data_IF_013853466000
#
_entry.id   IF_013853466000
#
_cell.length_a   1.000
_cell.length_b   1.000
_cell.length_c   1.000
_cell.angle_alpha   90.00
_cell.angle_beta   90.00
_cell.angle_gamma   90.00
#
_symmetry.space_group_name_H-M   'P 1'
#
loop_
_entity.id
_entity.type
_entity.pdbx_description
1 polymer ?
#
# COMPACT_ATOMS: atom_id res chain seq x y z
N UNK A 1 0.44 19.79 15.92
CA UNK A 1 0.79 19.11 14.29
C UNK A 1 0.70 20.32 13.02
N UNK A 2 1.65 20.10 12.46
CA UNK A 2 1.50 20.95 11.27
C UNK A 2 0.91 20.43 9.89
N UNK A 3 0.59 20.92 8.85
CA UNK A 3 -0.02 20.63 7.70
C UNK A 3 0.93 19.27 7.48
N UNK A 4 2.01 19.62 6.66
CA UNK A 4 2.99 18.80 6.48
C UNK A 4 3.48 17.54 7.32
N UNK A 5 3.52 17.75 8.96
CA UNK A 5 3.55 16.75 9.36
C UNK A 5 2.32 15.89 9.66
N UNK A 6 0.81 16.02 9.47
CA UNK A 6 -0.31 15.23 9.43
C UNK A 6 -0.18 14.43 7.79
N UNK A 7 0.30 15.03 6.99
CA UNK A 7 0.64 14.58 5.36
C UNK A 7 1.14 13.35 5.84
N UNK A 8 2.42 13.71 6.57
CA UNK A 8 3.78 12.77 6.85
C UNK A 8 3.27 11.72 7.57
N UNK A 9 2.42 11.41 8.35
CA UNK A 9 1.79 10.63 9.30
C UNK A 9 1.04 9.64 8.55
N UNK A 10 -0.06 10.43 7.53
CA UNK A 10 -0.82 9.90 6.79
C UNK A 10 -0.14 8.62 5.80
N UNK A 11 1.19 9.33 4.96
CA UNK A 11 1.67 8.29 4.22
C UNK A 11 2.32 7.16 4.82
N UNK A 12 2.85 7.41 5.94
CA UNK A 12 3.36 6.48 7.50
C UNK A 12 2.64 5.24 7.03
N UNK A 13 1.43 5.92 7.78
CA UNK A 13 0.06 5.13 8.07
C UNK A 13 -0.50 3.90 6.82
N UNK A 14 -0.47 4.72 5.51
CA UNK A 14 -1.19 3.98 4.36
C UNK A 14 0.40 3.42 4.02
N UNK A 15 1.56 3.44 3.76
CA UNK A 15 2.64 2.00 4.01
C UNK A 15 2.59 1.04 4.83
N UNK A 16 1.96 1.69 6.11
CA UNK A 16 1.38 0.64 7.06
C UNK A 16 0.61 -0.32 6.42
N UNK A 17 -0.40 0.12 6.02
CA UNK A 17 -1.60 -0.60 5.59
C UNK A 17 -0.80 -1.53 4.08
N UNK A 18 0.03 -1.29 3.36
CA UNK A 18 0.67 -2.12 2.78
C UNK A 18 1.37 -2.88 3.11
N UNK A 19 1.94 -3.23 4.30
CA UNK A 19 3.50 -3.97 4.78
C UNK A 19 2.89 -5.00 5.92
N UNK A 20 1.76 -4.10 6.53
CA UNK A 20 1.28 -4.61 8.01
C UNK A 20 0.91 -6.40 7.61
N UNK A 21 1.29 -7.40 8.36
CA UNK A 21 0.67 -8.40 8.47
C UNK A 21 -0.71 -8.78 8.83
N UNK A 22 -1.21 -7.69 9.63
CA UNK A 22 -2.39 -7.87 9.95
C UNK A 22 -3.53 -7.09 9.20
N UNK A 23 -2.94 -6.45 7.66
CA UNK A 23 -3.84 -5.92 7.37
C UNK A 23 -4.95 -6.99 6.11
N UNK A 24 -5.44 -6.54 5.29
CA UNK A 24 -6.49 -6.98 4.57
C UNK A 24 -5.66 -7.26 3.44
N UNK A 25 -4.64 -6.48 3.00
CA UNK A 25 -4.09 -6.33 1.25
C UNK A 25 -2.85 -6.36 1.65
N UNK A 26 -2.01 -6.86 3.11
CA UNK A 26 -0.73 -6.67 3.20
C UNK A 26 0.24 -7.06 2.53
N UNK A 27 1.36 -7.32 2.43
CA UNK A 27 1.86 -7.90 1.29
C UNK A 27 2.34 -9.72 1.63
N UNK A 28 2.40 -10.31 2.78
CA UNK A 28 1.82 -11.42 3.04
C UNK A 28 0.85 -12.17 2.18
N UNK A 29 -0.61 -11.74 1.90
CA UNK A 29 -1.29 -12.16 0.92
C UNK A 29 -0.75 -11.97 -0.70
N UNK A 30 0.34 -10.95 -1.44
CA UNK A 30 0.46 -11.04 -2.17
C UNK A 30 1.62 -12.78 -2.84
N UNK A 31 2.30 -12.65 -1.04
CA UNK A 31 3.27 -13.03 -1.20
C UNK A 31 2.81 -15.00 -1.50
N UNK A 32 1.95 -15.43 0.14
CA UNK A 32 0.95 -16.30 -0.61
C UNK A 32 0.41 -16.67 -1.76
N UNK A 33 -0.04 -15.89 -2.49
CA UNK A 33 -0.77 -15.87 -3.46
C UNK A 33 0.82 -16.60 -4.55
N UNK A 34 2.11 -15.68 -4.90
CA UNK A 34 2.90 -16.26 -5.13
C UNK A 34 3.58 -17.72 -5.00
N UNK A 35 3.14 -17.97 -3.78
CA UNK A 35 3.93 -19.39 -3.46
C UNK A 35 2.75 -20.63 -4.20
N UNK A 36 1.54 -20.03 -3.90
CA UNK A 36 0.45 -21.38 -4.26
C UNK A 36 0.74 -20.93 -5.62
N UNK A 37 0.65 -19.95 -6.50
CA UNK A 37 0.77 -20.15 -8.31
C UNK A 37 1.90 -21.16 -8.63
N UNK A 38 3.68 -20.71 -7.49
CA UNK A 38 4.59 -21.34 -8.55
C UNK A 38 4.28 -23.02 -7.92
N UNK A 39 3.36 -23.48 -6.59
CA UNK A 39 3.16 -24.96 -6.70
C UNK A 39 2.14 -25.40 -7.70
N UNK A 40 1.52 -24.18 -8.30
CA UNK A 40 0.31 -25.29 -9.13
C UNK A 40 -0.89 -25.10 -8.74
N UNK A 41 -0.94 -24.56 -7.14
CA UNK A 41 -2.15 -24.85 -6.46
C UNK A 41 -2.71 -23.15 -6.76
N UNK A 42 -4.51 -23.65 -6.36
CA UNK A 42 -5.14 -22.80 -6.80
C UNK A 42 -5.09 -21.44 -5.99
N UNK A 43 -5.18 -20.40 -6.33
CA UNK A 43 -4.44 -18.86 -5.24
C UNK A 43 -5.84 -19.06 -4.09
N UNK A 44 -5.03 -18.28 -3.00
CA UNK A 44 -6.33 -18.60 -1.74
C UNK A 44 -6.63 -16.95 -1.69
N UNK A 45 -6.47 -16.23 -2.42
CA UNK A 45 -6.85 -15.02 -2.63
C UNK A 45 -7.05 -14.22 -3.95
N UNK A 46 -8.36 -13.42 -4.14
CA UNK A 46 -7.98 -12.85 -5.54
C UNK A 46 -7.02 -11.45 -5.64
N UNK A 47 -5.75 -12.33 -6.86
CA UNK A 47 -4.98 -11.72 -6.78
C UNK A 47 -5.16 -10.03 -7.78
N UNK A 48 -6.01 -10.01 -8.06
CA UNK A 48 -6.86 -9.22 -9.30
C UNK A 48 -7.15 -8.20 -7.77
N UNK A 49 -8.27 -8.46 -7.23
CA UNK A 49 -9.26 -7.61 -6.37
C UNK A 49 -7.66 -7.21 -5.56
N UNK A 50 -6.86 -7.77 -4.80
CA UNK A 50 -5.57 -7.28 -3.98
C UNK A 50 -4.93 -6.56 -4.58
N UNK A 51 -4.42 -6.28 -5.97
CA UNK A 51 -3.49 -5.21 -6.71
C UNK A 51 -3.95 -4.34 -6.78
N UNK A 52 -5.79 -4.11 -7.46
CA UNK A 52 -6.58 -3.03 -7.71
C UNK A 52 -6.50 -2.29 -5.92
N UNK A 53 -6.23 -2.57 -5.19
CA UNK A 53 -6.70 -2.02 -3.72
C UNK A 53 -5.54 -1.55 -3.34
N UNK A 54 -4.77 -2.34 -3.95
CA UNK A 54 -2.96 -1.71 -3.51
C UNK A 54 -2.69 -0.95 -4.01
N UNK A 55 -3.09 -0.74 -5.42
CA UNK A 55 -2.72 0.38 -6.67
C UNK A 55 -3.49 1.68 -5.93
N UNK A 56 -4.75 1.66 -5.57
CA UNK A 56 -5.34 2.97 -5.28
C UNK A 56 -4.30 3.69 -4.10
N UNK A 57 -4.11 2.76 -2.84
CA UNK A 57 -3.39 3.50 -1.28
C UNK A 57 -2.05 3.69 -1.93
N UNK A 58 -1.48 3.16 -3.33
CA UNK A 58 -0.07 3.69 -3.86
C UNK A 58 -0.11 5.39 -4.37
N UNK A 59 -1.16 5.09 -5.12
CA UNK A 59 -1.54 6.29 -5.68
C UNK A 59 -2.19 7.68 -4.59
N UNK A 60 -2.17 7.09 -3.75
CA UNK A 60 -2.90 8.39 -2.82
C UNK A 60 -1.66 8.33 -1.78
N UNK A 61 -0.54 7.32 -1.79
CA UNK A 61 0.72 7.93 -1.38
C UNK A 61 1.45 8.95 -1.99
N UNK A 62 1.37 8.74 -3.54
CA UNK A 62 2.25 9.30 -4.65
C UNK A 62 1.27 10.64 -4.49
N UNK A 63 0.22 10.74 -4.42
CA UNK A 63 -0.33 12.24 -4.63
C UNK A 63 -0.30 13.38 -3.22
N UNK A 64 -0.01 12.18 -2.25
CA UNK A 64 0.37 13.07 -0.77
C UNK A 64 2.00 13.36 -0.61
N UNK A 65 2.79 12.31 -1.40
CA UNK A 65 4.14 13.05 -1.47
C UNK A 65 4.45 13.72 -2.14
N UNK A 66 3.57 13.99 -3.65
CA UNK A 66 3.74 15.13 -4.34
C UNK A 66 3.69 16.38 -3.65
N UNK A 67 2.39 16.70 -2.94
CA UNK A 67 1.92 17.70 -1.98
C UNK A 67 3.10 18.08 -1.28
N UNK A 68 3.78 17.12 -0.26
CA UNK A 68 4.61 17.38 0.26
C UNK A 68 5.98 18.40 -0.25
N UNK A 69 6.53 17.20 -1.29
CA UNK A 69 7.61 17.86 -2.14
C UNK A 69 7.31 19.36 -2.50
N UNK A 70 6.07 19.19 -3.09
CA UNK A 70 5.58 20.91 -3.46
C UNK A 70 5.74 21.94 -2.65
N UNK A 71 5.02 21.50 -1.11
CA UNK A 71 5.52 22.27 0.04
C UNK A 71 6.67 22.96 0.45
N UNK A 72 7.28 21.60 0.09
CA UNK A 72 9.31 21.95 0.68
C UNK A 72 9.39 22.58 -0.38
N UNK A 73 9.24 23.12 -1.59
CA UNK A 73 9.63 24.06 -2.43
C UNK A 73 9.55 25.61 -2.72
N UNK A 74 8.23 25.35 -1.82
CA UNK A 74 8.01 26.93 -1.72
C UNK A 74 8.28 27.49 -0.39
#
# INVERSE_FOLDING_TARGET
>A
MTEAEKISQKIIDLKTILSSPNSDIGDWKIAKCMEYHSMGLELPYNIVELGEKRQLIRDEINDLQNILDNMERM
#
